data_IF_964108929288
#
_entry.id   IF_964108929288
#
_cell.length_a   1.000
_cell.length_b   1.000
_cell.length_c   1.000
_cell.angle_alpha   90.00
_cell.angle_beta   90.00
_cell.angle_gamma   90.00
#
_symmetry.space_group_name_H-M   'P 1'
#
loop_
_entity.id
_entity.type
_entity.pdbx_description
1 polymer ?
#
# COMPACT_ATOMS: atom_id res chain seq x y z
N UNK A 1 14.28 8.43 14.91
CA UNK A 1 13.49 7.80 14.43
C UNK A 1 14.13 7.70 12.95
N UNK A 2 15.09 7.11 12.53
CA UNK A 2 15.88 6.84 11.47
C UNK A 2 14.41 7.19 10.10
N UNK A 3 14.39 7.68 9.12
CA UNK A 3 13.69 7.59 7.95
C UNK A 3 13.72 6.21 7.49
N UNK A 4 14.73 5.83 7.66
CA UNK A 4 14.27 4.06 6.94
C UNK A 4 13.48 3.31 7.95
N UNK A 5 13.22 3.44 9.23
CA UNK A 5 12.76 2.96 10.70
C UNK A 5 11.17 3.51 10.36
N UNK A 6 11.30 4.41 9.89
CA UNK A 6 10.00 5.24 10.14
C UNK A 6 8.76 4.06 8.49
N UNK A 7 9.90 4.36 7.66
CA UNK A 7 8.77 3.24 6.72
C UNK A 7 9.28 2.15 6.96
N UNK A 8 9.60 1.52 7.65
CA UNK A 8 9.54 0.01 7.92
C UNK A 8 8.62 -0.32 8.74
N UNK A 9 8.46 0.92 10.04
CA UNK A 9 7.15 0.94 10.71
C UNK A 9 5.93 1.34 9.92
N UNK A 10 5.51 2.24 8.70
CA UNK A 10 4.32 2.10 7.68
C UNK A 10 4.56 0.82 7.26
N UNK A 11 5.25 0.38 6.46
CA UNK A 11 5.16 -1.26 5.73
C UNK A 11 4.60 -2.22 6.90
N UNK A 12 5.05 -2.33 7.54
CA UNK A 12 4.22 -3.32 8.69
C UNK A 12 3.44 -2.94 9.20
N UNK A 13 2.94 -1.79 9.42
CA UNK A 13 1.56 -1.71 9.82
C UNK A 13 0.46 -1.85 8.35
N UNK A 14 0.94 -1.78 7.62
CA UNK A 14 0.12 -2.25 6.34
C UNK A 14 -0.23 -3.54 5.91
N UNK A 15 0.90 -4.18 6.60
CA UNK A 15 1.22 -5.72 6.12
C UNK A 15 0.38 -6.41 7.44
N UNK A 16 0.37 -6.15 8.13
CA UNK A 16 -0.73 -6.25 9.26
C UNK A 16 -2.62 -5.73 9.00
N UNK A 17 -3.08 -5.06 8.84
CA UNK A 17 -3.63 -4.39 8.52
C UNK A 17 -4.43 -5.11 7.13
N UNK A 18 -3.56 -5.56 6.32
CA UNK A 18 -3.94 -5.94 5.17
C UNK A 18 -4.26 -8.07 5.03
N UNK A 19 -3.00 -8.22 6.24
CA UNK A 19 -3.52 -9.63 6.87
C UNK A 19 -4.70 -9.94 7.46
N UNK A 20 -5.00 -8.75 8.17
CA UNK A 20 -6.71 -8.88 8.89
C UNK A 20 -7.86 -8.88 8.05
N UNK A 21 -7.32 -8.33 7.15
CA UNK A 21 -8.84 -8.07 5.70
C UNK A 21 -8.81 -9.34 5.13
N UNK A 22 -7.27 -10.27 4.77
CA UNK A 22 -7.65 -11.28 4.49
C UNK A 22 -8.04 -12.41 4.85
N UNK A 23 -7.86 -12.39 6.26
CA UNK A 23 -8.06 -13.62 7.33
C UNK A 23 -9.86 -13.27 7.41
N UNK A 24 -10.58 -11.76 7.46
CA UNK A 24 -11.98 -11.63 7.45
C UNK A 24 -12.22 -12.24 6.11
N UNK A 25 -11.70 -12.48 4.99
CA UNK A 25 -12.51 -13.00 3.47
C UNK A 25 -12.87 -14.65 4.19
N UNK A 26 -12.36 -15.30 4.94
CA UNK A 26 -12.27 -16.94 5.02
C UNK A 26 -13.66 -17.09 5.53
N UNK A 27 -14.23 -15.97 6.59
CA UNK A 27 -16.02 -16.07 6.93
C UNK A 27 -16.93 -15.44 5.90
N UNK A 28 -16.41 -14.77 4.70
CA UNK A 28 -17.51 -14.31 4.28
C UNK A 28 -17.82 -15.67 2.41
N UNK A 29 -18.62 -14.84 1.88
CA UNK A 29 -19.07 -15.71 0.40
C UNK A 29 -18.13 -15.52 -0.14
N UNK A 30 -18.30 -16.68 -1.51
CA UNK A 30 -16.98 -16.46 -2.31
C UNK A 30 -16.72 -15.20 -3.60
N UNK A 31 -18.45 -14.93 -3.67
CA UNK A 31 -18.88 -13.10 -4.84
C UNK A 31 -17.88 -12.09 -3.91
N UNK A 32 -17.90 -12.15 -2.28
CA UNK A 32 -17.25 -10.78 -2.04
C UNK A 32 -16.07 -10.77 -2.13
N UNK A 33 -15.50 -11.59 -1.96
CA UNK A 33 -13.82 -11.84 -2.29
C UNK A 33 -13.20 -10.72 -3.43
N UNK A 34 -13.63 -10.97 -4.44
CA UNK A 34 -13.41 -10.19 -5.71
C UNK A 34 -13.22 -9.12 -5.25
N UNK A 35 -14.49 -8.30 -4.99
CA UNK A 35 -13.89 -6.48 -4.69
C UNK A 35 -13.62 -6.38 -3.68
N UNK A 36 -12.98 -7.46 -2.59
CA UNK A 36 -12.10 -7.28 -1.21
C UNK A 36 -10.52 -7.40 -2.03
N UNK A 37 -10.44 -8.57 -3.01
CA UNK A 37 -8.99 -8.21 -3.61
C UNK A 37 -8.60 -7.33 -4.64
N UNK A 38 -9.76 -6.65 -5.49
CA UNK A 38 -9.63 -5.50 -5.90
C UNK A 38 -9.29 -4.37 -5.30
N UNK A 39 -10.03 -3.91 -4.16
CA UNK A 39 -9.91 -2.84 -3.11
C UNK A 39 -8.13 -3.14 -2.49
N UNK A 40 -7.95 -4.54 -2.00
CA UNK A 40 -6.53 -4.33 -1.98
C UNK A 40 -5.37 -3.99 -2.89
N UNK A 41 -5.37 -4.44 -4.13
CA UNK A 41 -4.94 -4.11 -5.09
C UNK A 41 -4.75 -2.97 -5.24
N UNK A 42 -5.69 -2.06 -5.70
CA UNK A 42 -6.11 -0.61 -6.13
C UNK A 42 -5.25 0.27 -4.43
N UNK A 43 -5.20 -0.44 -3.47
CA UNK A 43 -4.82 0.50 -2.06
C UNK A 43 -3.12 0.09 -2.32
N UNK A 44 -3.24 -1.24 -2.35
CA UNK A 44 -1.01 -1.42 -2.42
C UNK A 44 -0.85 -1.23 -3.72
N UNK A 45 -1.63 -0.56 -5.00
CA UNK A 45 -0.78 0.11 -6.72
C UNK A 45 -0.81 1.26 -5.97
N UNK A 46 -2.06 2.42 -5.29
CA UNK A 46 -1.90 3.58 -5.38
C UNK A 46 -0.46 3.98 -4.01
N UNK A 47 -0.03 3.31 -3.18
CA UNK A 47 1.07 2.96 -2.11
C UNK A 47 2.48 2.95 -2.83
N UNK A 48 2.38 1.83 -3.61
CA UNK A 48 3.48 1.92 -4.33
C UNK A 48 4.00 2.84 -5.53
N UNK A 49 2.77 3.23 -5.76
CA UNK A 49 2.83 4.50 -6.80
C UNK A 49 3.09 6.13 -6.06
N UNK A 50 2.93 6.21 -4.81
CA UNK A 50 3.32 7.14 -4.11
C UNK A 50 4.34 7.26 -3.38
N UNK A 51 5.27 6.15 -3.35
CA UNK A 51 6.27 5.82 -2.83
C UNK A 51 7.36 6.04 -4.32
N UNK A 52 7.02 5.27 -5.25
CA UNK A 52 7.91 5.83 -6.54
C UNK A 52 8.12 7.00 -6.72
N UNK A 53 7.00 7.84 -6.62
CA UNK A 53 6.72 9.73 -6.63
C UNK A 53 7.63 10.48 -5.87
N UNK A 54 7.42 9.71 -4.44
CA UNK A 54 8.27 10.86 -3.46
C UNK A 54 9.52 10.73 -3.98
N UNK A 55 10.00 9.49 -4.22
CA UNK A 55 11.80 9.32 -5.07
C UNK A 55 11.88 10.33 -6.22
N UNK A 56 10.90 10.37 -6.87
CA UNK A 56 10.84 10.97 -8.22
C UNK A 56 11.34 12.40 -8.00
N UNK A 57 10.30 13.03 -6.87
CA UNK A 57 9.69 14.10 -6.84
C UNK A 57 11.45 15.44 -6.42
N UNK A 58 12.36 14.70 -6.29
CA UNK A 58 14.00 15.63 -6.14
C UNK A 58 14.50 15.92 -7.17
N UNK A 59 14.19 15.20 -8.18
CA UNK A 59 15.25 15.93 -9.40
C UNK A 59 14.61 15.85 -10.87
N UNK A 60 13.76 17.34 -10.76
CA UNK A 60 13.39 17.85 -11.82
C UNK A 60 13.83 20.05 -11.81
N UNK A 61 14.74 20.14 -12.10
CA UNK A 61 14.35 21.76 -12.07
C UNK A 61 13.62 22.33 -13.59
N UNK A 62 12.75 23.03 -13.49
CA UNK A 62 12.30 23.52 -14.61
C UNK A 62 13.50 23.91 -15.89
N UNK A 63 13.65 23.14 -16.82
CA UNK A 63 14.20 23.67 -18.50
C UNK A 63 13.43 25.15 -18.54
N UNK A 64 14.21 26.33 -18.38
CA UNK A 64 13.37 28.07 -19.37
C UNK A 64 12.73 27.26 -20.62
#
# INVERSE_FOLDING_TARGET
>A
MDPKEQAEALAAQILDSTRQRLESLESRPTPEHVAVFDALHQELSGMLGALDHDTDGRQRPPVS
#
